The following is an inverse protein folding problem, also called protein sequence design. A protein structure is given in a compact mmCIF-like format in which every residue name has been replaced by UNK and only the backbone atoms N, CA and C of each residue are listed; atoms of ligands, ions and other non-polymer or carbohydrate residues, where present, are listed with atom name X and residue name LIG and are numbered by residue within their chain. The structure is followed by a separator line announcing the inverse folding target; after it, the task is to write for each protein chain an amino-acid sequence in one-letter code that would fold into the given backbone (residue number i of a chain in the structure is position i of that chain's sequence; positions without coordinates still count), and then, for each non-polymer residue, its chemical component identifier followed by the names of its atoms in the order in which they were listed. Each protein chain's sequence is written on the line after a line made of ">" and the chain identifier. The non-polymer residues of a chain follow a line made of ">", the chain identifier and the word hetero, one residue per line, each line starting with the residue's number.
data_IF_584969419880
#
_entry.id   IF_584969419880
#
_cell.length_a   1.000
_cell.length_b   1.000
_cell.length_c   1.000
_cell.angle_alpha   90.00
_cell.angle_beta   90.00
_cell.angle_gamma   90.00
#
_symmetry.space_group_name_H-M   'P 1'
#
loop_
_entity.id
_entity.type
_entity.pdbx_description
1 polymer ?
#
# COMPACT_ATOMS: atom_id res chain seq x y z
N UNK A 1 28.32 -12.79 -12.60
CA UNK A 1 26.73 -11.76 -12.58
C UNK A 1 26.39 -12.10 -11.26
N UNK A 2 26.60 -11.44 -9.93
CA UNK A 2 25.73 -11.83 -9.11
C UNK A 2 24.57 -11.37 -9.24
N UNK A 3 23.60 -12.22 -9.30
CA UNK A 3 21.89 -11.99 -8.86
C UNK A 3 22.12 -10.97 -7.53
N UNK A 4 21.70 -9.09 -7.71
CA UNK A 4 21.33 -8.55 -7.14
C UNK A 4 19.78 -9.19 -6.67
N UNK A 5 20.12 -9.28 -5.47
CA UNK A 5 18.56 -10.03 -4.76
C UNK A 5 18.22 -9.42 -4.13
N UNK A 6 16.79 -8.76 -4.58
CA UNK A 6 15.83 -8.35 -4.18
C UNK A 6 15.46 -8.46 -2.68
N UNK A 7 15.73 -7.58 -1.59
CA UNK A 7 14.98 -7.52 -0.19
C UNK A 7 14.21 -8.14 -0.22
N UNK A 8 14.06 -9.63 0.42
CA UNK A 8 12.78 -10.17 0.91
C UNK A 8 12.48 -10.80 2.46
N UNK A 9 13.88 -10.58 3.30
CA UNK A 9 13.73 -11.10 4.31
C UNK A 9 12.89 -10.49 5.42
N UNK A 10 12.21 -11.35 6.17
CA UNK A 10 11.41 -10.64 7.47
C UNK A 10 11.94 -9.86 8.01
N UNK A 11 11.00 -9.10 8.57
CA UNK A 11 11.89 -8.21 10.18
C UNK A 11 12.28 -8.91 11.35
N UNK A 12 13.24 -8.73 12.13
CA UNK A 12 13.63 -9.54 13.31
C UNK A 12 12.79 -9.14 14.33
N UNK A 13 12.43 -10.02 15.65
CA UNK A 13 11.23 -10.41 16.00
C UNK A 13 9.88 -10.04 15.71
N UNK A 14 10.15 -9.92 14.25
CA UNK A 14 8.21 -9.38 13.35
C UNK A 14 7.93 -10.17 12.67
N UNK A 15 6.98 -10.52 12.51
CA UNK A 15 6.00 -11.47 11.86
C UNK A 15 4.96 -9.86 10.81
N UNK A 16 4.40 -10.52 9.51
CA UNK A 16 3.19 -9.67 8.85
C UNK A 16 1.94 -10.47 9.55
N UNK A 17 1.49 -9.47 9.56
CA UNK A 17 -0.05 -10.35 9.91
C UNK A 17 -0.99 -9.37 9.01
N UNK A 18 -2.30 -10.30 9.02
CA UNK A 18 -3.48 -9.60 8.29
C UNK A 18 -4.89 -9.86 9.14
N UNK A 19 -5.15 -8.84 9.33
CA UNK A 19 -6.55 -8.29 9.75
C UNK A 19 -7.84 -8.20 8.42
N UNK A 20 -8.56 -8.87 8.84
CA UNK A 20 -9.93 -9.14 7.76
C UNK A 20 -11.15 -8.04 7.77
N UNK A 21 -11.11 -7.99 6.88
CA UNK A 21 -12.87 -6.98 7.01
C UNK A 21 -13.51 -7.44 7.66
N UNK A 22 -14.61 -6.57 7.24
CA UNK A 22 -16.06 -6.77 8.20
C UNK A 22 -16.98 -6.45 6.95
N UNK A 23 -16.86 -6.00 6.33
CA UNK A 23 -18.22 -5.32 4.69
C UNK A 23 -17.36 -6.20 3.54
N UNK A 24 -16.53 -6.24 3.66
CA UNK A 24 -15.50 -6.91 1.88
C UNK A 24 -14.66 -7.60 2.15
N UNK A 25 -14.53 -9.08 1.97
CA UNK A 25 -13.60 -9.64 1.89
C UNK A 25 -12.02 -9.59 1.75
N UNK A 26 -11.60 -8.48 2.07
CA UNK A 26 -10.31 -7.95 2.23
C UNK A 26 -9.54 -8.68 3.17
N UNK A 27 -8.37 -8.64 2.91
CA UNK A 27 -7.01 -8.94 4.20
C UNK A 27 -6.43 -7.69 4.48
N UNK A 28 -5.96 -7.23 5.43
CA UNK A 28 -5.09 -5.72 5.53
C UNK A 28 -3.70 -6.31 6.62
N UNK A 29 -3.01 -6.24 5.64
CA UNK A 29 -1.39 -6.42 5.80
C UNK A 29 -0.61 -5.56 7.08
N UNK A 30 -0.25 -6.10 8.27
CA UNK A 30 0.15 -4.84 8.94
C UNK A 30 1.72 -5.91 9.71
N UNK A 31 2.37 -5.18 10.88
CA UNK A 31 3.29 -5.76 10.99
C UNK A 31 3.49 -5.79 12.43
N UNK A 32 3.46 -7.10 13.52
CA UNK A 32 3.19 -7.42 14.33
C UNK A 32 4.78 -7.36 15.18
N UNK A 33 5.40 -6.86 16.57
CA UNK A 33 6.69 -6.77 16.99
C UNK A 33 5.97 -7.51 17.85
N UNK A 34 7.11 -8.82 18.36
CA UNK A 34 7.21 -9.20 19.57
C UNK A 34 7.81 -8.84 20.39
N UNK A 35 7.50 -8.30 21.75
CA UNK A 35 8.13 -7.96 22.77
C UNK A 35 8.78 -9.16 23.95
N UNK A 36 9.64 -8.57 24.21
CA UNK A 36 10.18 -9.18 25.38
C UNK A 36 9.98 -9.01 27.44
N UNK A 37 9.60 -9.80 27.91
CA UNK A 37 8.78 -10.00 29.14
C UNK A 37 9.68 -9.45 30.18
N UNK A 38 9.17 -8.36 31.12
CA UNK A 38 9.72 -7.01 31.66
C UNK A 38 9.87 -7.90 32.84
N UNK A 39 10.80 -7.64 33.71
CA UNK A 39 11.02 -8.25 34.74
C UNK A 39 10.93 -7.06 35.80
N UNK A 40 9.94 -7.38 37.04
CA UNK A 40 9.27 -6.34 38.01
C UNK A 40 10.67 -6.00 39.03
N UNK A 41 10.50 -5.01 40.02
CA UNK A 41 11.58 -5.10 41.14
C UNK A 41 11.07 -5.45 42.37
N UNK A 42 9.81 -6.27 42.10
CA UNK A 42 9.25 -7.41 43.54
C UNK A 42 9.57 -8.64 42.39
N UNK A 43 10.90 -9.24 41.29
CA UNK A 43 10.59 -10.05 40.93
C UNK A 43 9.89 -11.03 39.80
N UNK A 44 8.30 -10.06 40.14
CA UNK A 44 7.41 -11.13 39.57
C UNK A 44 8.08 -10.88 37.04
N UNK A 45 7.86 -11.65 36.74
CA UNK A 45 7.96 -11.35 35.10
C UNK A 45 6.24 -10.94 34.74
N UNK A 46 5.91 -9.90 33.84
CA UNK A 46 5.41 -9.24 33.26
C UNK A 46 5.35 -9.32 31.60
N UNK A 47 4.59 -10.46 31.01
CA UNK A 47 4.81 -10.67 29.60
C UNK A 47 4.06 -9.31 28.89
N UNK A 48 4.45 -9.19 28.03
CA UNK A 48 3.91 -7.31 26.85
C UNK A 48 3.08 -8.25 25.85
N UNK A 49 2.29 -7.56 25.56
CA UNK A 49 1.41 -8.27 24.34
C UNK A 49 2.42 -7.75 23.13
N UNK A 50 2.34 -8.44 22.34
CA UNK A 50 2.75 -7.58 20.60
C UNK A 50 2.47 -6.08 20.19
N UNK A 51 3.07 -5.09 20.04
CA UNK A 51 2.67 -4.45 19.21
C UNK A 51 2.36 -4.29 17.88
N UNK A 52 1.27 -4.22 16.80
CA UNK A 52 0.70 -3.87 16.10
C UNK A 52 1.68 -2.38 15.14
N UNK A 53 1.71 -2.49 14.22
CA UNK A 53 2.33 -1.37 13.40
C UNK A 53 2.29 -1.52 12.08
N UNK A 54 1.92 -0.15 11.63
CA UNK A 54 1.94 0.06 10.20
C UNK A 54 2.93 -0.16 9.72
N UNK A 55 2.49 -1.21 8.40
CA UNK A 55 3.24 -1.74 7.66
C UNK A 55 3.43 -1.36 5.67
N UNK A 56 4.35 -0.96 5.49
CA UNK A 56 4.19 -0.19 4.18
C UNK A 56 5.05 -1.44 2.97
N UNK A 57 5.86 -2.59 3.57
CA UNK A 57 6.79 -3.44 3.16
C UNK A 57 6.13 -4.21 1.97
N UNK A 58 5.08 -4.28 1.77
CA UNK A 58 4.01 -5.10 0.93
C UNK A 58 4.22 -6.61 0.87
N UNK A 59 3.79 -7.11 -0.16
CA UNK A 59 4.33 -8.69 0.19
C UNK A 59 6.06 -9.27 0.81
N UNK A 60 6.86 -8.16 0.13
CA UNK A 60 8.50 -8.37 0.35
C UNK A 60 8.40 -9.05 1.73
N UNK A 61 7.69 -8.82 2.87
CA UNK A 61 8.32 -9.83 4.32
C UNK A 61 7.28 -10.65 5.11
N UNK A 62 6.39 -10.67 3.53
CA UNK A 62 5.67 -11.97 3.84
C UNK A 62 6.75 -13.49 3.72
N UNK A 63 6.97 -14.19 4.31
CA UNK A 63 7.45 -15.21 4.57
C UNK A 63 6.79 -16.45 3.93
N UNK A 64 5.25 -16.41 3.79
CA UNK A 64 4.34 -17.29 2.77
C UNK A 64 4.80 -16.94 1.32
N UNK A 65 4.89 -15.89 1.08
CA UNK A 65 4.90 -15.82 -0.63
C UNK A 65 6.07 -15.51 -1.23
N UNK A 66 6.33 -16.15 -2.10
CA UNK A 66 8.15 -16.26 -3.53
C UNK A 66 7.29 -15.01 -4.49
N UNK A 67 8.31 -13.89 -4.27
CA UNK A 67 8.09 -13.16 -5.29
C UNK A 67 9.14 -13.36 -6.21
N UNK A 68 8.48 -13.35 -7.74
CA UNK A 68 9.33 -13.49 -8.92
C UNK A 68 9.00 -12.09 -9.76
N UNK A 69 9.72 -11.25 -9.63
CA UNK A 69 9.87 -9.62 -9.91
C UNK A 69 9.37 -9.80 -11.60
N UNK A 70 9.57 -10.60 -12.45
CA UNK A 70 9.18 -10.77 -13.80
C UNK A 70 7.73 -11.30 -14.06
N UNK A 71 7.01 -11.72 -13.07
CA UNK A 71 5.70 -12.23 -12.86
C UNK A 71 5.18 -11.04 -12.15
N UNK A 72 5.72 -9.66 -11.66
CA UNK A 72 4.95 -9.25 -10.34
C UNK A 72 4.40 -9.49 -9.46
N UNK A 73 3.20 -8.29 -8.54
CA UNK A 73 3.30 -8.92 -7.01
C UNK A 73 1.48 -9.22 -7.76
N UNK A 74 1.18 -9.95 -6.48
CA UNK A 74 -0.15 -9.97 -7.01
C UNK A 74 -1.48 -9.05 -6.81
N UNK A 75 -1.92 -9.51 -7.74
CA UNK A 75 -3.11 -8.03 -7.77
C UNK A 75 -4.71 -8.11 -6.85
N UNK A 76 -4.10 -7.35 -5.83
CA UNK A 76 -4.53 -7.72 -4.90
C UNK A 76 -6.17 -6.82 -5.12
N UNK A 77 -6.26 -5.93 -5.62
CA UNK A 77 -7.86 -5.20 -5.72
C UNK A 77 -8.40 -5.33 -7.14
N UNK A 78 -7.49 -6.55 -8.06
CA UNK A 78 -7.85 -6.73 -9.29
C UNK A 78 -10.00 -7.02 -9.18
N UNK A 79 -10.70 -7.80 -8.31
CA UNK A 79 -11.33 -8.27 -8.40
C UNK A 79 -12.55 -6.91 -7.76
N UNK A 80 -11.82 -6.07 -6.85
CA UNK A 80 -12.87 -5.32 -6.23
C UNK A 80 -13.06 -4.01 -7.44
N UNK A 81 -11.88 -4.26 -8.14
CA UNK A 81 -12.50 -3.34 -9.68
C UNK A 81 -13.28 -3.88 -10.42
N UNK A 82 -13.26 -5.15 -10.60
CA UNK A 82 -14.40 -5.63 -11.35
C UNK A 82 -15.25 -5.70 -11.18
N UNK A 83 -16.17 -6.55 -9.51
CA UNK A 83 -17.09 -6.22 -9.16
C UNK A 83 -18.13 -4.76 -9.04
N UNK A 84 -17.38 -3.73 -8.99
CA UNK A 84 -17.88 -2.27 -9.56
C UNK A 84 -18.91 -2.38 -10.99
N UNK A 85 -18.33 -3.14 -12.05
CA UNK A 85 -19.19 -3.36 -13.32
C UNK A 85 -19.21 -2.12 -13.80
N UNK A 86 -17.88 -0.81 -13.38
CA UNK A 86 -17.73 0.48 -13.93
C UNK A 86 -16.45 0.37 -15.13
N UNK A 87 -15.76 -0.68 -15.13
CA UNK A 87 -14.43 -1.03 -16.47
C UNK A 87 -14.82 -1.07 -17.55
N UNK A 88 -14.19 -1.01 -18.62
CA UNK A 88 -14.06 -2.17 -19.53
C UNK A 88 -12.44 -2.23 -19.74
N UNK A 89 -12.21 -3.56 -20.03
CA UNK A 89 -11.34 -3.64 -20.19
C UNK A 89 -10.89 -3.71 -21.93
N UNK A 90 -9.68 -2.59 -22.17
CA UNK A 90 -9.38 -2.83 -23.88
C UNK A 90 -8.48 -3.58 -24.40
N UNK A 91 -8.62 -4.19 -25.60
CA UNK A 91 -7.74 -5.01 -25.96
C UNK A 91 -6.19 -5.50 -25.57
N UNK A 92 -5.95 -3.79 -25.57
CA UNK A 92 -4.60 -3.66 -25.53
C UNK A 92 -4.23 -2.33 -25.02
N UNK A 93 -2.92 -1.60 -25.18
CA UNK A 93 -2.39 -0.47 -24.76
C UNK A 93 -2.85 0.37 -26.11
N UNK A 94 -3.46 1.58 -25.70
CA UNK A 94 -4.67 2.73 -26.77
C UNK A 94 -3.84 4.00 -26.87
N UNK A 95 -2.84 4.14 -26.07
CA UNK A 95 -1.78 5.64 -26.51
C UNK A 95 -0.83 5.31 -27.30
N UNK A 96 -0.50 6.02 -28.31
CA UNK A 96 0.29 6.59 -29.95
C UNK A 96 1.73 5.88 -28.93
N UNK A 97 2.24 6.78 -28.09
CA UNK A 97 3.68 6.40 -27.02
C UNK A 97 3.42 4.92 -27.07
N UNK A 98 2.67 4.46 -25.93
CA UNK A 98 2.66 2.91 -25.32
C UNK A 98 2.67 2.21 -26.67
N UNK A 99 1.67 2.23 -27.61
CA UNK A 99 2.08 0.87 -28.97
C UNK A 99 3.05 1.12 -29.56
N UNK A 100 3.53 2.54 -29.64
CA UNK A 100 5.32 2.41 -30.11
C UNK A 100 6.22 1.39 -29.60
N UNK A 101 6.55 2.02 -28.45
CA UNK A 101 7.00 1.21 -27.36
C UNK A 101 6.82 -0.40 -27.41
N UNK A 102 5.32 -0.69 -27.36
CA UNK A 102 5.55 -1.77 -27.52
C UNK A 102 5.47 -2.59 -28.86
N UNK A 103 5.97 -1.91 -29.97
CA UNK A 103 5.96 -2.74 -30.84
C UNK A 103 7.63 -2.63 -31.64
N UNK A 104 8.56 -1.76 -30.71
CA UNK A 104 9.87 -1.86 -30.76
C UNK A 104 10.72 -2.89 -30.39
N UNK A 105 11.02 -4.14 -31.08
CA UNK A 105 11.62 -5.48 -30.78
C UNK A 105 12.86 -5.29 -30.01
N UNK A 106 14.01 -3.70 -29.67
CA UNK A 106 15.10 -3.64 -28.96
C UNK A 106 14.26 -3.63 -27.59
N UNK A 107 13.04 -3.61 -26.82
CA UNK A 107 12.38 -3.58 -25.71
C UNK A 107 12.41 -4.76 -25.39
N UNK A 108 12.14 -6.14 -25.86
CA UNK A 108 11.85 -7.39 -25.82
C UNK A 108 12.52 -7.82 -24.41
N UNK A 109 13.41 -7.40 -24.57
CA UNK A 109 15.05 -8.02 -23.01
C UNK A 109 14.15 -7.48 -21.74
N UNK A 110 13.47 -6.29 -21.74
CA UNK A 110 13.19 -5.60 -20.56
C UNK A 110 11.94 -5.55 -20.28
N UNK A 111 10.64 -5.88 -21.40
CA UNK A 111 9.55 -5.98 -21.13
C UNK A 111 9.49 -7.68 -19.92
N UNK A 112 8.29 -7.08 -18.74
CA UNK A 112 8.00 -8.07 -18.57
C UNK A 112 7.37 -9.26 -19.39
N UNK A 113 6.98 -10.63 -18.65
CA UNK A 113 6.63 -11.69 -19.37
C UNK A 113 4.81 -11.55 -19.19
N UNK A 114 4.51 -10.58 -18.55
CA UNK A 114 3.39 -10.44 -18.31
C UNK A 114 2.65 -8.98 -19.13
N UNK A 115 1.90 -9.34 -19.81
CA UNK A 115 1.40 -8.02 -20.64
C UNK A 115 -0.49 -8.02 -19.87
N UNK A 116 -0.52 -7.01 -18.95
CA UNK A 116 -1.75 -7.12 -18.40
C UNK A 116 -2.26 -6.15 -19.56
N UNK A 117 -3.71 -6.23 -19.73
CA UNK A 117 -4.76 -5.30 -20.47
C UNK A 117 -5.15 -3.79 -19.63
N UNK A 118 -4.98 -3.00 -19.92
CA UNK A 118 -5.20 -1.99 -19.63
C UNK A 118 -7.00 -1.78 -19.29
N UNK A 119 -7.19 -1.42 -18.34
CA UNK A 119 -8.84 -0.98 -17.91
C UNK A 119 -9.32 0.70 -18.33
N UNK A 120 -10.22 0.91 -18.28
CA UNK A 120 -10.96 2.33 -18.54
C UNK A 120 -12.10 2.18 -17.96
N UNK A 121 -12.57 3.63 -17.40
CA UNK A 121 -14.25 3.73 -17.13
C UNK A 121 -15.32 3.26 -18.12
N UNK A 122 -15.96 2.60 -18.13
CA UNK A 122 -17.40 2.81 -19.04
C UNK A 122 -17.69 3.87 -19.10
N UNK A 123 -18.61 4.32 -20.26
CA UNK A 123 -19.06 5.00 -21.08
C UNK A 123 -20.18 5.72 -19.76
N UNK A 124 -20.24 6.78 -19.20
CA UNK A 124 -21.10 7.70 -18.28
C UNK A 124 -20.71 7.20 -17.05
N UNK A 125 -19.34 6.68 -16.94
CA UNK A 125 -19.50 6.14 -15.30
C UNK A 125 -17.76 7.01 -14.78
N UNK A 126 -17.92 6.80 -13.75
CA UNK A 126 -16.57 7.54 -13.31
C UNK A 126 -16.13 6.90 -12.31
N UNK A 127 -14.74 6.05 -12.08
CA UNK A 127 -14.43 5.46 -11.10
C UNK A 127 -13.26 5.69 -9.89
N UNK A 128 -13.58 7.19 -9.77
CA UNK A 128 -12.73 7.86 -8.70
C UNK A 128 -13.45 7.56 -7.25
N UNK A 129 -12.66 7.43 -6.31
CA UNK A 129 -12.78 7.39 -4.96
C UNK A 129 -14.01 8.48 -4.18
N UNK A 130 -14.09 9.56 -5.04
CA UNK A 130 -14.04 10.83 -4.99
C UNK A 130 -15.49 10.67 -5.26
N UNK A 131 -15.90 10.09 -6.50
CA UNK A 131 -17.54 9.82 -7.13
C UNK A 131 -17.79 8.90 -6.29
N UNK A 132 -17.34 8.07 -5.83
CA UNK A 132 -18.02 6.94 -4.73
C UNK A 132 -18.48 7.52 -3.44
N UNK A 133 -17.81 8.56 -2.90
CA UNK A 133 -17.69 8.62 -1.66
C UNK A 133 -19.05 9.76 -1.25
N UNK A 134 -19.01 10.24 -2.65
CA UNK A 134 -20.07 11.85 -2.87
C UNK A 134 -21.42 10.80 -3.16
N UNK A 135 -21.64 9.50 -3.56
CA UNK A 135 -22.68 8.85 -3.63
C UNK A 135 -22.73 8.55 -2.35
N UNK A 136 -22.17 8.72 -1.09
CA UNK A 136 -22.67 7.96 -0.14
C UNK A 136 -22.32 6.19 0.00
N UNK A 137 -21.18 6.26 -0.81
CA UNK A 137 -21.12 4.23 -1.56
C UNK A 137 -19.65 4.15 -0.78
N UNK A 138 -19.27 3.18 0.55
CA UNK A 138 -18.59 2.72 1.12
C UNK A 138 -17.50 1.49 0.33
N UNK A 139 -16.44 1.93 -0.39
CA UNK A 139 -15.65 0.99 -0.93
C UNK A 139 -15.04 0.17 -0.32
N UNK A 140 -14.26 -1.36 -1.18
CA UNK A 140 -13.31 -2.10 -0.23
C UNK A 140 -12.05 -1.50 0.10
N UNK A 141 -11.68 -0.17 -0.82
CA UNK A 141 -10.31 0.59 -0.14
C UNK A 141 -10.89 1.56 0.64
N UNK A 142 -11.69 1.94 1.24
CA UNK A 142 -12.32 2.86 1.93
C UNK A 142 -12.16 1.55 3.43
N UNK A 143 -12.69 0.85 3.25
CA UNK A 143 -12.35 -0.41 4.50
C UNK A 143 -11.15 -0.71 4.55
N UNK A 144 -10.73 -1.30 3.62
CA UNK A 144 -8.97 -1.03 3.35
C UNK A 144 -8.17 -0.43 4.67
N UNK A 145 -8.60 1.21 4.29
CA UNK A 145 -7.51 1.78 4.73
C UNK A 145 -8.11 2.51 6.34
N UNK A 146 -9.70 2.14 6.50
CA UNK A 146 -9.84 2.23 7.68
C UNK A 146 -9.57 1.28 9.00
N UNK A 147 -9.30 0.32 8.18
CA UNK A 147 -8.49 -1.15 9.34
C UNK A 147 -7.07 -0.50 9.66
N UNK A 148 -6.39 -0.49 8.38
CA UNK A 148 -4.92 0.03 8.44
C UNK A 148 -4.61 1.10 9.22
N UNK A 149 -5.05 2.11 9.12
CA UNK A 149 -5.07 4.03 9.82
C UNK A 149 -5.69 3.19 11.74
N UNK A 150 -6.28 1.95 12.12
CA UNK A 150 -6.25 1.63 12.97
C UNK A 150 -5.37 0.72 13.74
N UNK A 151 -4.45 0.67 13.10
CA UNK A 151 -3.29 -0.49 13.62
C UNK A 151 -3.60 -1.05 14.58
N UNK A 152 -4.64 -2.03 14.70
CA UNK A 152 -5.31 -3.11 15.82
C UNK A 152 -5.10 -2.49 17.07
N UNK A 153 -6.11 -0.87 16.60
CA UNK A 153 -6.36 -0.06 18.43
C UNK A 153 -7.13 -0.95 19.45
N UNK A 154 -7.83 -1.53 18.96
CA UNK A 154 -8.84 -2.86 20.13
C UNK A 154 -7.80 -3.73 21.20
N UNK A 155 -6.07 -3.80 20.66
CA UNK A 155 -5.43 -4.36 21.29
C UNK A 155 -5.21 -3.45 22.55
N UNK A 156 -5.50 -2.22 22.73
CA UNK A 156 -5.30 -1.34 23.82
C UNK A 156 -6.00 -1.93 25.29
N UNK A 157 -7.06 -2.54 24.60
CA UNK A 157 -7.95 -2.89 25.98
C UNK A 157 -7.24 -4.17 26.74
N UNK A 158 -6.50 -5.14 25.91
CA UNK A 158 -5.89 -6.01 26.80
C UNK A 158 -4.52 -5.75 27.30
N UNK A 159 -3.93 -3.99 27.09
CA UNK A 159 -2.83 -3.58 27.33
C UNK A 159 -2.14 -3.41 28.68
N UNK A 160 -1.06 -3.36 29.00
CA UNK A 160 -0.52 -2.99 30.64
C UNK A 160 -0.69 -1.60 30.39
N UNK A 161 -1.12 -0.76 31.72
CA UNK A 161 -1.20 0.84 32.11
C UNK A 161 -0.18 1.30 31.76
N UNK A 162 0.88 1.09 30.93
CA UNK A 162 1.86 1.18 30.61
C UNK A 162 1.80 1.85 29.19
N UNK A 163 1.00 0.96 28.48
CA UNK A 163 0.85 0.74 27.29
C UNK A 163 -0.13 1.90 26.45
N UNK A 164 -1.23 1.79 27.61
CA UNK A 164 -2.55 2.66 27.17
C UNK A 164 -1.93 3.99 27.42
N UNK A 165 -1.08 4.54 27.64
CA UNK A 165 -0.55 6.25 28.37
C UNK A 165 -0.38 6.88 26.64
N UNK A 166 -1.34 7.76 26.53
CA UNK A 166 -1.04 8.35 25.32
C UNK A 166 -0.69 9.89 25.89
N UNK A 167 0.45 10.87 25.63
CA UNK A 167 0.24 11.73 26.27
C UNK A 167 -0.71 13.02 25.36
N UNK A 168 -1.35 13.73 25.59
CA UNK A 168 -2.31 15.13 24.84
C UNK A 168 -1.86 15.52 24.00
N UNK A 169 -1.78 15.18 23.12
CA UNK A 169 -1.23 16.63 22.07
C UNK A 169 -2.00 17.51 21.45
N UNK A 170 -1.60 18.73 20.30
CA UNK A 170 -2.47 19.72 20.09
C UNK A 170 -2.43 19.17 18.43
N UNK A 171 -3.84 19.06 18.58
CA UNK A 171 -4.02 19.27 16.62
C UNK A 171 -4.78 20.74 15.96
N UNK A 172 -4.38 21.64 16.62
CA UNK A 172 -4.77 22.28 15.89
C UNK A 172 -6.20 22.95 15.03
N UNK A 173 -7.19 21.98 15.70
CA UNK A 173 -8.61 22.04 15.41
C UNK A 173 -8.86 20.81 13.94
N UNK A 174 -7.81 19.77 14.23
CA UNK A 174 -8.13 18.82 13.06
C UNK A 174 -9.44 17.43 13.52
N UNK A 175 -10.00 17.15 12.39
CA UNK A 175 -10.85 16.41 12.98
C UNK A 175 -10.79 14.60 12.95
N UNK A 176 -9.18 14.60 14.31
CA UNK A 176 -8.27 13.64 14.27
C UNK A 176 -9.77 12.59 15.26
N UNK A 177 -9.90 11.14 14.57
CA UNK A 177 -11.05 10.62 15.45
C UNK A 177 -10.18 10.19 17.02
N UNK A 178 -10.27 10.29 18.30
CA UNK A 178 -10.28 9.60 19.24
C UNK A 178 -10.37 8.60 19.42
N UNK A 179 -11.17 7.97 18.80
CA UNK A 179 -11.73 6.03 18.79
C UNK A 179 -11.34 6.09 17.49
N UNK A 180 -11.80 4.63 16.95
CA UNK A 180 -11.21 3.55 15.49
C UNK A 180 -11.66 4.74 14.48
N UNK A 181 -11.26 4.91 13.65
CA UNK A 181 -11.13 5.29 12.68
C UNK A 181 -12.65 4.33 11.51
N UNK A 182 -13.65 4.59 10.95
CA UNK A 182 -15.05 3.97 10.02
C UNK A 182 -14.23 3.85 9.37
N UNK A 183 -14.74 3.36 8.62
CA UNK A 183 -14.97 3.35 6.73
C UNK A 183 -15.72 4.43 6.69
N UNK A 184 -16.86 4.96 7.13
CA UNK A 184 -17.78 5.65 7.06
C UNK A 184 -17.20 6.79 7.04
N UNK A 185 -16.15 7.39 8.36
CA UNK A 185 -15.54 8.61 8.50
C UNK A 185 -14.39 8.55 7.06
N UNK A 186 -14.11 7.75 7.02
CA UNK A 186 -12.99 7.44 5.32
C UNK A 186 -13.74 8.38 4.16
N UNK A 187 -15.23 7.89 3.90
CA UNK A 187 -16.20 8.31 3.04
C UNK A 187 -16.29 9.79 2.91
N UNK A 188 -16.49 9.76 4.35
CA UNK A 188 -16.34 11.43 4.68
C UNK A 188 -15.79 12.70 4.44
N UNK A 189 -14.46 12.48 4.73
CA UNK A 189 -13.31 12.87 4.53
C UNK A 189 -12.94 13.04 2.86
N UNK A 190 -13.40 12.11 2.19
CA UNK A 190 -13.33 11.85 0.89
C UNK A 190 -14.14 12.48 0.24
N UNK A 191 -15.11 12.24 0.71
CA UNK A 191 -16.26 13.36 -0.04
C UNK A 191 -16.24 14.94 0.10
N UNK A 192 -15.62 15.05 1.40
CA UNK A 192 -15.44 16.33 1.35
C UNK A 192 -13.90 17.14 1.02
N UNK A 193 -13.14 16.09 0.34
CA UNK A 193 -12.19 16.61 0.01
C UNK A 193 -10.98 16.52 0.57
N UNK A 194 -11.29 16.48 1.59
CA UNK A 194 -9.51 16.57 2.94
C UNK A 194 -8.69 15.47 2.86
N UNK A 195 -9.54 14.52 2.25
CA UNK A 195 -8.19 12.99 2.16
C UNK A 195 -8.80 12.56 0.73
N UNK A 196 -7.54 11.32 0.57
CA UNK A 196 -7.57 10.36 -0.71
C UNK A 196 -7.02 9.92 -0.56
N UNK A 197 -7.78 8.53 -1.75
CA UNK A 197 -7.09 6.87 -1.66
C UNK A 197 -6.36 7.20 -3.38
N UNK A 198 -4.87 7.15 -3.36
CA UNK A 198 -4.54 7.04 -4.38
C UNK A 198 -4.49 5.75 -5.53
N UNK A 199 -5.43 5.27 -5.77
CA UNK A 199 -5.57 4.24 -5.98
C UNK A 199 -5.76 3.87 -8.02
N UNK A 200 -5.20 4.02 -8.37
CA UNK A 200 -5.18 3.37 -9.98
C UNK A 200 -6.04 2.31 -10.32
N UNK A 201 -6.94 2.33 -11.07
CA UNK A 201 -7.55 0.85 -11.83
C UNK A 201 -6.70 0.28 -12.74
N UNK A 202 -5.25 0.64 -12.59
CA UNK A 202 -5.03 -0.14 -13.40
C UNK A 202 -2.83 -0.26 -12.86
N UNK A 203 -3.58 -0.11 -11.34
CA UNK A 203 -2.41 -0.64 -10.61
C UNK A 203 -3.54 -1.47 -9.42
N UNK A 204 -3.53 -2.75 -9.51
CA UNK A 204 -4.75 -3.50 -8.74
C UNK A 204 -3.67 -3.89 -8.04
N UNK A 205 -2.01 -4.08 -8.10
CA UNK A 205 -1.34 -4.68 -6.98
C UNK A 205 -0.92 -3.61 -5.81
N UNK A 206 -1.65 -2.26 -5.58
CA UNK A 206 -1.53 -1.45 -4.66
C UNK A 206 -1.87 -2.08 -3.75
N UNK A 207 -1.17 -2.07 -2.18
CA UNK A 207 -2.21 -2.29 -1.11
C UNK A 207 -2.99 -0.46 -0.66
N UNK A 208 -3.77 -0.49 -0.17
CA UNK A 208 -4.79 1.42 -0.34
C UNK A 208 -4.71 1.58 0.78
N UNK A 209 -3.75 3.13 0.76
CA UNK A 209 -3.30 4.03 1.76
C UNK A 209 -4.50 5.28 1.78
N UNK A 210 -4.07 5.69 2.62
CA UNK A 210 -5.01 7.21 2.62
C UNK A 210 -4.35 8.98 2.70
N UNK A 211 -4.11 9.43 2.52
CA UNK A 211 -3.49 10.92 3.23
C UNK A 211 -4.75 11.81 2.99
N UNK A 212 -4.36 12.84 4.35
CA UNK A 212 -5.62 13.38 4.71
C UNK A 212 -5.44 14.04 6.30
N UNK A 213 -5.08 15.38 6.46
CA UNK A 213 -4.82 15.75 7.69
C UNK A 213 -5.52 14.84 8.84
N UNK A 214 -6.21 14.23 9.08
CA UNK A 214 -6.97 13.52 10.06
C UNK A 214 -6.79 12.07 10.33
N UNK A 215 -5.47 11.38 9.76
CA UNK A 215 -5.13 10.13 9.49
C UNK A 215 -3.35 10.68 9.84
N UNK A 216 -3.06 9.48 9.80
CA UNK A 216 -1.25 8.96 10.16
C UNK A 216 -1.10 9.82 9.15
N UNK A 217 0.28 10.73 9.44
CA UNK A 217 1.08 11.22 8.44
C UNK A 217 1.90 10.63 7.74
N UNK A 218 2.04 10.93 6.14
CA UNK A 218 2.52 9.54 4.99
C UNK A 218 3.68 10.23 4.79
N UNK A 219 4.57 9.52 4.15
CA UNK A 219 6.19 9.79 4.28
C UNK A 219 6.20 9.13 2.22
N UNK A 220 6.98 9.58 1.25
CA UNK A 220 7.13 9.47 0.46
C UNK A 220 8.98 9.32 0.19
N UNK A 221 9.36 8.22 -0.96
CA UNK A 221 10.62 8.56 -1.51
C UNK A 221 10.04 8.58 -2.45
N UNK A 222 11.48 9.39 -3.33
CA UNK A 222 11.60 9.18 -4.39
C UNK A 222 12.68 8.39 -4.53
N UNK A 223 12.65 7.71 -6.61
CA UNK A 223 13.34 6.17 -6.61
C UNK A 223 13.71 7.14 -8.41
N UNK A 224 14.50 6.76 -9.19
CA UNK A 224 14.89 6.97 -10.27
C UNK A 224 16.04 6.55 -11.06
N UNK A 225 16.26 6.92 -12.11
CA UNK A 225 17.32 5.97 -13.06
C UNK A 225 17.74 7.59 -13.47
N UNK A 226 19.21 7.48 -13.63
CA UNK A 226 19.87 8.86 -13.80
C UNK A 226 20.41 8.26 -15.37
N UNK A 227 21.08 9.17 -16.26
CA UNK A 227 21.40 9.11 -17.44
C UNK A 227 22.90 8.12 -17.29
N UNK A 228 23.87 7.77 -16.24
CA UNK A 228 25.00 7.79 -15.79
C UNK A 228 24.83 6.50 -15.55
N UNK A 229 23.91 6.17 -14.80
CA UNK A 229 23.78 4.59 -14.10
C UNK A 229 22.60 4.01 -13.85
N UNK A 230 21.93 3.19 -13.90
CA UNK A 230 20.73 2.01 -13.05
C UNK A 230 20.51 0.84 -14.08
N UNK A 231 19.96 -0.12 -13.89
CA UNK A 231 19.42 -1.52 -13.70
C UNK A 231 17.88 -1.17 -13.34
N UNK A 232 17.16 -2.07 -14.12
CA UNK A 232 15.63 -2.33 -13.53
C UNK A 232 15.54 -2.71 -12.31
N UNK A 233 16.58 -3.85 -12.55
CA UNK A 233 16.80 -4.24 -11.05
C UNK A 233 17.20 -3.71 -9.49
N UNK A 234 18.07 -3.16 -10.19
CA UNK A 234 18.30 -1.46 -9.11
C UNK A 234 17.17 -1.16 -8.64
N UNK A 235 16.34 0.03 -9.52
CA UNK A 235 15.09 0.43 -9.65
C UNK A 235 14.42 -0.28 -8.73
N UNK A 236 14.06 -1.32 -8.99
CA UNK A 236 13.32 -2.34 -8.23
C UNK A 236 13.63 -2.18 -6.96
N UNK A 237 14.85 -2.60 -6.49
CA UNK A 237 14.83 -2.76 -5.62
C UNK A 237 15.34 -1.44 -4.25
N UNK A 238 15.24 -0.18 -4.75
CA UNK A 238 15.42 1.03 -4.27
C UNK A 238 13.53 1.12 -4.09
N UNK A 239 12.74 0.92 -4.52
CA UNK A 239 11.24 0.57 -4.41
C UNK A 239 11.09 -0.17 -3.20
N UNK A 240 11.74 -1.32 -3.39
CA UNK A 240 11.24 -2.34 -2.40
C UNK A 240 12.10 -1.95 -0.53
N UNK A 241 12.85 -1.23 -1.02
CA UNK A 241 14.19 -0.83 -0.16
C UNK A 241 13.50 0.79 1.03
N UNK A 242 13.03 1.53 0.12
CA UNK A 242 12.10 2.40 0.37
C UNK A 242 10.52 2.46 1.29
N UNK A 243 10.57 1.15 0.49
CA UNK A 243 8.81 0.73 1.24
C UNK A 243 8.88 -0.26 2.44
N UNK A 244 10.17 -0.84 2.15
CA UNK A 244 10.62 -1.45 3.80
C UNK A 244 10.43 -0.53 5.04
N UNK A 245 11.36 0.16 4.76
CA UNK A 245 11.64 1.17 5.43
C UNK A 245 10.33 2.29 6.14
N UNK A 246 9.39 2.09 5.24
CA UNK A 246 8.18 3.13 5.96
C UNK A 246 7.96 4.05 4.81
N UNK A 247 8.20 4.04 3.75
CA UNK A 247 8.33 4.81 2.32
C UNK A 247 6.04 4.29 2.34
N UNK A 248 5.26 5.63 2.42
CA UNK A 248 4.06 5.25 2.03
C UNK A 248 3.72 5.32 0.71
N UNK A 249 4.57 5.97 0.14
CA UNK A 249 4.57 6.36 -1.53
C UNK A 249 5.53 6.51 -2.29
N UNK A 250 5.97 6.12 -3.13
CA UNK A 250 7.21 6.17 -4.13
C UNK A 250 6.99 6.87 -5.28
N UNK A 251 7.83 8.04 -5.85
CA UNK A 251 7.61 8.53 -6.78
C UNK A 251 8.86 8.58 -7.58
N UNK A 252 8.93 7.73 -9.46
CA UNK A 252 9.86 7.27 -9.90
C UNK A 252 9.76 8.94 -10.60
N UNK A 253 11.08 9.59 -10.64
CA UNK A 253 11.47 10.66 -11.17
C UNK A 253 12.33 10.38 -12.25
N UNK A 254 12.68 9.37 -12.60
CA UNK A 254 13.42 9.20 -13.80
C UNK A 254 13.95 9.55 -14.92
N UNK A 255 14.97 9.64 -15.67
CA UNK A 255 15.07 10.90 -16.83
C UNK A 255 16.10 10.45 -17.86
N UNK A 256 16.17 9.01 -17.78
CA UNK A 256 17.23 8.70 -18.13
C UNK A 256 16.53 7.74 -19.64
N UNK A 257 17.05 6.82 -20.03
CA UNK A 257 16.80 6.11 -21.47
C UNK A 257 15.55 4.96 -20.50
N UNK A 258 14.75 4.52 -21.68
CA UNK A 258 13.78 3.66 -20.88
C UNK A 258 12.96 3.32 -19.65
N UNK A 259 12.44 5.09 -19.71
CA UNK A 259 11.60 5.36 -17.99
C UNK A 259 10.24 4.85 -18.16
N UNK A 260 10.00 4.40 -19.81
CA UNK A 260 8.53 3.63 -19.49
C UNK A 260 8.69 2.63 -19.10
N UNK A 261 9.80 1.29 -19.56
CA UNK A 261 9.96 -0.17 -18.90
C UNK A 261 10.74 0.34 -17.85
N UNK A 262 11.55 0.96 -17.00
CA UNK A 262 11.52 0.86 -15.41
C UNK A 262 10.64 1.29 -14.97
N UNK A 263 9.52 2.04 -15.15
CA UNK A 263 7.98 2.18 -14.58
C UNK A 263 7.08 1.26 -14.26
N UNK A 264 7.33 0.49 -15.55
CA UNK A 264 6.12 -0.92 -15.87
C UNK A 264 6.66 -1.73 -14.59
#
# INVERSE_FOLDING_TARGET
>A
MTAETITQSPFPNAKKIFVAGKLFPIQVAMRQISLSPTKLTNGQIEINPPVTIYDTSGPYTDDTIHIDIRKGLPRLREQWILDRQDVIQLAGISSEYGQKRLSDPTLDELRFAYSHKPKVASAGKNVTQLHYAKQGIITPEMEYVAIRENQRIEQLEASTPGMDHQHRGQNFGARTHDKAITPEFVREEIAAGRAIIPNNINHPESEPMIIGRNFLVKINANIGNSAVSSSIEEEVEKAVWACRWGADTIMDLSTGKNIHETRE
#
